data_IF_175152289726
#
_entry.id   IF_175152289726
#
_cell.length_a   1.000
_cell.length_b   1.000
_cell.length_c   1.000
_cell.angle_alpha   90.00
_cell.angle_beta   90.00
_cell.angle_gamma   90.00
#
_symmetry.space_group_name_H-M   'P 1'
#
loop_
_entity.id
_entity.type
_entity.pdbx_description
1 polymer ?
#
# COMPACT_ATOMS: atom_id res chain seq x y z
N UNK A 1 -2.88 23.10 64.31
CA UNK A 1 -4.38 22.75 64.07
C UNK A 1 -4.51 22.90 62.62
N UNK A 2 -4.75 21.92 61.69
CA UNK A 2 -5.69 21.31 61.25
C UNK A 2 -6.55 22.47 60.09
N UNK A 3 -7.04 22.52 58.71
CA UNK A 3 -7.09 20.94 57.70
C UNK A 3 -7.61 21.81 56.59
N UNK A 4 -7.24 21.06 55.30
CA UNK A 4 -7.42 21.27 53.95
C UNK A 4 -8.93 22.29 53.70
N UNK A 5 -8.44 22.74 52.45
CA UNK A 5 -9.46 22.91 51.06
C UNK A 5 -9.27 23.32 50.06
N UNK A 6 -8.65 22.34 49.45
CA UNK A 6 -8.64 22.12 47.61
C UNK A 6 -9.69 22.24 47.27
N UNK A 7 -10.35 22.73 46.49
CA UNK A 7 -11.51 22.37 45.37
C UNK A 7 -10.88 24.12 44.47
N UNK A 8 -10.77 23.77 43.48
CA UNK A 8 -10.62 22.23 42.27
C UNK A 8 -10.96 23.29 41.58
N UNK A 9 -10.16 23.77 40.36
CA UNK A 9 -9.95 24.40 39.03
C UNK A 9 -10.82 22.93 37.73
N UNK A 10 -11.67 22.56 38.04
CA UNK A 10 -12.26 21.74 37.19
C UNK A 10 -11.84 22.83 35.82
N UNK A 11 -10.43 22.70 34.71
CA UNK A 11 -10.19 22.57 33.86
C UNK A 11 -10.99 21.75 32.80
N UNK A 12 -12.25 22.10 32.26
CA UNK A 12 -12.73 21.29 31.01
C UNK A 12 -11.74 21.43 30.05
N UNK A 13 -10.89 20.51 29.67
CA UNK A 13 -10.05 19.92 28.98
C UNK A 13 -10.68 18.84 28.17
N UNK A 14 -11.83 19.47 27.44
CA UNK A 14 -12.41 18.94 26.01
C UNK A 14 -11.53 18.87 24.80
N UNK A 15 -10.41 17.74 25.21
CA UNK A 15 -9.55 17.31 24.47
C UNK A 15 -10.16 16.20 23.37
N UNK A 16 -10.25 16.93 22.03
CA UNK A 16 -10.92 16.07 21.34
C UNK A 16 -11.06 14.80 21.10
N UNK A 17 -12.42 14.43 20.94
CA UNK A 17 -12.75 12.93 20.23
C UNK A 17 -12.55 13.52 19.08
N UNK A 18 -11.12 13.23 18.60
CA UNK A 18 -11.92 13.41 16.59
C UNK A 18 -11.87 11.84 16.19
N UNK A 19 -13.06 11.80 16.42
CA UNK A 19 -13.57 10.62 15.50
C UNK A 19 -12.72 10.23 14.20
N UNK A 20 -11.62 9.34 14.46
CA UNK A 20 -11.22 8.94 13.64
C UNK A 20 -12.24 8.09 12.96
N UNK A 21 -12.74 8.54 12.07
CA UNK A 21 -13.74 7.30 11.51
C UNK A 21 -13.22 6.48 11.00
N UNK A 22 -13.00 5.78 11.20
CA UNK A 22 -12.33 4.17 10.52
C UNK A 22 -12.93 3.87 8.94
N UNK A 23 -12.53 5.02 8.72
CA UNK A 23 -12.40 5.06 6.70
C UNK A 23 -11.44 3.40 6.33
N UNK A 24 -11.83 2.30 6.83
CA UNK A 24 -11.69 1.19 6.32
C UNK A 24 -11.12 1.43 4.78
N UNK A 25 -9.74 0.57 4.13
CA UNK A 25 -9.76 0.87 2.89
C UNK A 25 -11.08 1.26 1.73
N UNK A 26 -10.78 2.38 0.93
CA UNK A 26 -11.25 3.06 0.78
C UNK A 26 -11.44 2.17 -0.98
N UNK A 27 -12.54 0.87 -0.60
CA UNK A 27 -12.75 -0.18 -1.74
C UNK A 27 -12.97 0.96 -3.50
N UNK A 28 -13.53 1.99 -2.88
CA UNK A 28 -13.88 2.42 -4.45
C UNK A 28 -12.73 3.13 -5.48
N UNK A 29 -11.42 3.37 -4.71
CA UNK A 29 -10.19 3.25 -5.14
C UNK A 29 -9.57 2.38 -5.55
N UNK A 30 -10.02 1.09 -5.63
CA UNK A 30 -9.55 -0.57 -5.66
C UNK A 30 -10.97 -1.25 -5.88
N UNK A 31 -11.44 -1.55 -6.78
CA UNK A 31 -12.29 -2.16 -7.10
C UNK A 31 -12.19 -3.56 -6.99
N UNK A 32 -12.32 -5.04 -6.48
CA UNK A 32 -12.19 -5.90 -6.40
C UNK A 32 -11.94 -6.58 -7.76
N UNK A 33 -10.84 -7.06 -8.03
CA UNK A 33 -10.05 -8.07 -9.50
C UNK A 33 -9.51 -6.99 -9.99
N UNK A 34 -9.19 -6.64 -11.70
CA UNK A 34 -8.41 -6.42 -12.32
C UNK A 34 -8.56 -4.84 -11.95
N UNK A 35 -7.82 -4.42 -12.20
CA UNK A 35 -7.92 -2.48 -12.17
C UNK A 35 -8.47 -2.16 -13.89
N UNK A 36 -8.65 -0.42 -13.49
CA UNK A 36 -9.33 -0.17 -15.04
C UNK A 36 -8.29 0.18 -15.84
N UNK A 37 -8.05 0.01 -16.91
CA UNK A 37 -7.02 0.02 -18.29
C UNK A 37 -6.80 1.73 -18.22
N UNK A 38 -7.70 2.24 -18.51
CA UNK A 38 -7.87 4.26 -18.27
C UNK A 38 -7.44 5.03 -16.83
N UNK A 39 -7.47 4.02 -16.24
CA UNK A 39 -6.87 4.23 -14.87
C UNK A 39 -5.46 4.15 -14.30
N UNK A 40 -4.94 5.41 -13.56
CA UNK A 40 -3.82 4.90 -12.85
C UNK A 40 -4.01 5.18 -11.64
N UNK A 41 -3.35 4.16 -10.99
CA UNK A 41 -3.45 4.00 -9.31
C UNK A 41 -2.41 4.42 -8.15
N UNK A 42 -2.44 5.38 -7.18
CA UNK A 42 -1.24 5.93 -6.53
C UNK A 42 -1.34 4.81 -5.34
N UNK A 43 -0.25 4.75 -4.76
CA UNK A 43 -0.25 3.44 -3.53
C UNK A 43 0.99 4.40 -2.89
N UNK A 44 1.19 4.06 -1.42
CA UNK A 44 2.56 4.27 -0.32
C UNK A 44 3.43 2.92 -0.47
N UNK A 45 4.88 3.64 -0.71
CA UNK A 45 5.16 2.27 -1.13
C UNK A 45 5.74 1.67 0.37
N UNK A 46 5.82 0.68 0.42
CA UNK A 46 5.21 0.17 2.14
C UNK A 46 6.82 0.39 3.08
N UNK A 47 6.81 0.66 4.02
CA UNK A 47 8.44 0.47 4.76
C UNK A 47 8.91 -0.27 5.00
N UNK A 48 10.04 -0.12 4.45
CA UNK A 48 11.23 -1.36 4.13
C UNK A 48 11.07 -1.80 2.32
N UNK A 49 10.44 -1.07 1.68
CA UNK A 49 10.58 -1.49 0.42
C UNK A 49 10.94 -0.52 -0.33
N UNK A 50 12.30 -0.97 -1.33
CA UNK A 50 12.80 0.28 -2.48
C UNK A 50 12.24 -0.26 -3.33
N UNK A 51 12.01 1.02 -4.19
CA UNK A 51 11.74 0.28 -5.72
C UNK A 51 12.33 1.61 -6.77
N UNK A 52 12.98 0.86 -7.85
CA UNK A 52 14.01 1.25 -8.60
C UNK A 52 13.12 1.19 -10.23
N UNK A 53 13.32 2.13 -10.83
CA UNK A 53 12.46 2.38 -11.83
C UNK A 53 13.63 2.42 -13.30
N UNK A 54 12.87 2.24 -14.84
CA UNK A 54 13.84 2.08 -15.50
C UNK A 54 14.94 3.08 -15.54
N UNK A 55 14.96 4.18 -15.10
CA UNK A 55 15.36 5.47 -15.18
C UNK A 55 16.51 5.95 -13.98
N UNK A 56 16.69 4.78 -12.80
CA UNK A 56 17.37 4.76 -11.85
C UNK A 56 16.94 5.22 -10.79
N UNK A 57 15.72 5.91 -10.91
CA UNK A 57 14.69 6.70 -9.96
C UNK A 57 14.54 6.21 -8.67
N UNK A 58 14.96 6.12 -7.47
CA UNK A 58 15.05 5.38 -6.29
C UNK A 58 13.78 5.81 -5.15
N UNK A 59 12.96 5.45 -5.31
CA UNK A 59 11.77 5.07 -3.97
C UNK A 59 11.80 4.58 -2.81
N UNK A 60 11.58 4.98 -1.48
CA UNK A 60 12.02 4.15 -0.62
C UNK A 60 10.22 4.11 0.36
N UNK A 61 10.36 3.80 1.32
CA UNK A 61 9.30 3.23 2.27
C UNK A 61 8.77 4.46 2.85
N UNK A 62 7.27 5.01 2.71
CA UNK A 62 6.67 6.22 3.11
C UNK A 62 6.36 7.42 1.58
N UNK A 63 7.53 6.92 0.32
CA UNK A 63 6.94 7.43 -1.09
C UNK A 63 5.51 7.15 -1.48
N UNK A 64 5.45 7.96 -2.06
CA UNK A 64 3.97 7.47 -3.42
C UNK A 64 4.73 7.42 -4.56
N UNK A 65 4.15 5.94 -4.84
CA UNK A 65 4.11 5.73 -6.77
C UNK A 65 3.60 5.33 -7.29
N UNK A 66 3.20 5.77 -8.69
CA UNK A 66 1.81 5.37 -9.54
C UNK A 66 2.27 4.87 -10.49
N UNK A 67 1.47 4.02 -10.72
CA UNK A 67 0.93 2.53 -11.81
C UNK A 67 -0.35 2.66 -12.90
N UNK A 68 0.01 1.91 -13.63
CA UNK A 68 -1.04 2.10 -14.39
C UNK A 68 -2.23 0.51 -14.34
N UNK A 69 -3.42 0.96 -14.59
CA UNK A 69 -4.36 0.22 -14.05
C UNK A 69 -4.39 -1.08 -14.29
N UNK A 70 -3.84 -1.00 -15.60
CA UNK A 70 -4.15 -2.31 -16.34
C UNK A 70 -2.85 -3.70 -16.16
N UNK A 71 -1.47 -2.60 -15.06
CA UNK A 71 -1.06 -3.70 -14.16
C UNK A 71 -1.19 -3.88 -12.93
N UNK A 72 -2.63 -3.88 -12.27
CA UNK A 72 -2.67 -4.15 -10.79
C UNK A 72 -4.11 -5.07 -10.90
N UNK A 73 -4.15 -5.49 -9.77
CA UNK A 73 -4.78 -6.47 -9.36
C UNK A 73 -5.13 -6.43 -7.83
N UNK A 74 -6.31 -6.20 -7.42
CA UNK A 74 -6.58 -6.44 -6.07
C UNK A 74 -7.19 -7.98 -5.20
N UNK A 75 -6.28 -7.99 -4.43
CA UNK A 75 -6.40 -9.59 -4.09
C UNK A 75 -7.71 -9.81 -3.13
N UNK A 76 -8.40 -10.98 -2.93
CA UNK A 76 -9.10 -10.56 -1.50
C UNK A 76 -8.81 -11.32 -0.36
N UNK A 77 -8.88 -10.70 0.86
CA UNK A 77 -8.37 -11.49 1.57
C UNK A 77 -8.38 -13.06 2.06
N UNK A 78 -9.40 -13.88 2.11
CA UNK A 78 -9.65 -15.26 1.47
C UNK A 78 -8.33 -16.02 0.17
N UNK A 79 -8.54 -15.68 -0.64
CA UNK A 79 -7.42 -15.81 -1.37
C UNK A 79 -6.05 -15.91 -1.28
N UNK A 80 -5.63 -14.94 -0.63
CA UNK A 80 -4.50 -14.11 -0.25
C UNK A 80 -4.09 -15.46 0.97
N UNK A 81 -5.10 -15.62 1.65
CA UNK A 81 -4.80 -16.86 2.81
C UNK A 81 -4.77 -18.37 2.23
N UNK A 82 -5.61 -18.68 1.10
CA UNK A 82 -5.39 -19.96 0.56
C UNK A 82 -3.81 -19.76 -0.43
N UNK A 83 -3.43 -18.74 -0.92
CA UNK A 83 -2.51 -19.14 -1.90
C UNK A 83 -1.38 -18.41 -0.80
N UNK A 84 -1.19 -18.47 0.42
CA UNK A 84 -0.19 -18.34 1.48
C UNK A 84 0.47 -19.55 1.91
N UNK A 85 0.07 -20.85 0.70
CA UNK A 85 0.37 -22.02 0.81
C UNK A 85 1.80 -22.21 -0.29
N UNK A 86 1.62 -21.33 -0.65
CA UNK A 86 2.25 -21.26 -2.38
C UNK A 86 3.40 -20.50 -2.16
N UNK A 87 4.73 -20.81 -2.53
CA UNK A 87 5.88 -20.84 -2.02
C UNK A 87 5.96 -19.52 -3.04
N UNK A 88 5.79 -20.47 -4.29
CA UNK A 88 5.86 -18.36 -5.56
C UNK A 88 5.09 -17.41 -5.02
N UNK A 89 3.90 -17.60 -4.25
CA UNK A 89 2.99 -16.59 -3.82
C UNK A 89 4.02 -15.87 -2.83
N UNK A 90 4.01 -16.65 -1.69
CA UNK A 90 4.58 -16.38 -0.61
C UNK A 90 6.45 -15.51 -1.07
N UNK A 91 6.95 -15.60 -1.99
CA UNK A 91 8.22 -14.83 -2.65
C UNK A 91 7.65 -13.84 -3.49
N UNK A 92 6.99 -13.88 -4.50
CA UNK A 92 6.37 -12.28 -4.91
C UNK A 92 5.76 -11.36 -3.64
N UNK A 93 5.76 -11.95 -1.90
CA UNK A 93 4.99 -11.07 -1.19
C UNK A 93 5.66 -10.59 -0.42
N UNK A 94 5.88 -9.45 -0.70
CA UNK A 94 7.16 -8.24 -0.63
C UNK A 94 7.27 -8.10 1.29
N UNK A 95 5.99 -7.93 1.56
CA UNK A 95 5.58 -7.45 2.98
C UNK A 95 4.62 -8.55 3.65
N UNK A 96 5.06 -9.78 2.79
CA UNK A 96 3.73 -10.93 3.78
C UNK A 96 3.87 -11.00 4.83
N UNK A 97 5.25 -10.73 5.79
CA UNK A 97 5.04 -10.63 7.51
C UNK A 97 4.52 -10.09 8.05
N UNK A 98 4.26 -8.68 7.31
CA UNK A 98 3.51 -7.74 7.94
C UNK A 98 2.46 -8.00 7.99
N UNK A 99 1.66 -8.54 6.83
CA UNK A 99 0.43 -9.08 6.81
C UNK A 99 -0.10 -10.19 7.44
N UNK A 100 0.72 -11.09 7.58
CA UNK A 100 0.10 -12.60 8.78
C UNK A 100 0.77 -12.09 9.88
N UNK A 101 1.34 -11.04 10.22
CA UNK A 101 2.16 -10.69 11.58
C UNK A 101 0.53 -9.64 12.33
N UNK A 102 -0.04 -9.32 11.51
CA UNK A 102 -1.21 -8.29 11.89
C UNK A 102 -2.43 -8.40 12.57
N UNK A 103 -3.10 -7.96 13.57
CA UNK A 103 -4.14 -8.66 14.39
C UNK A 103 -5.34 -8.39 13.45
N UNK A 104 -6.35 -9.32 13.25
CA UNK A 104 -7.59 -9.03 12.49
C UNK A 104 -7.81 -7.81 12.07
N UNK A 105 -8.41 -6.97 13.84
CA UNK A 105 -8.51 -5.98 13.01
C UNK A 105 -8.43 -4.72 12.81
N UNK A 106 -6.75 -4.75 12.47
CA UNK A 106 -5.88 -3.46 11.60
C UNK A 106 -5.96 -4.06 10.36
N UNK A 107 -6.71 -5.37 9.70
CA UNK A 107 -6.08 -6.01 8.32
C UNK A 107 -6.97 -4.74 7.86
N UNK A 108 -8.13 -4.28 8.05
CA UNK A 108 -8.94 -4.04 7.35
C UNK A 108 -8.74 -2.18 6.89
N UNK A 109 -7.79 -2.04 7.42
CA UNK A 109 -7.03 -0.35 6.68
C UNK A 109 -6.17 -0.52 5.65
N UNK A 110 -6.16 -2.04 5.18
CA UNK A 110 -4.75 -2.47 4.11
C UNK A 110 -5.70 -2.73 3.12
N UNK A 111 -4.69 -3.14 1.86
CA UNK A 111 -5.84 -3.85 0.52
C UNK A 111 -3.88 -4.94 0.50
N UNK A 112 -4.52 -6.20 -0.15
CA UNK A 112 -3.35 -6.55 -0.68
C UNK A 112 -3.83 -6.62 -2.03
N UNK A 113 -2.32 -6.07 -3.15
CA UNK A 113 -2.66 -5.91 -4.07
C UNK A 113 -1.15 -7.09 -5.14
N UNK A 114 -1.48 -7.42 -6.51
CA UNK A 114 -0.91 -8.16 -7.35
C UNK A 114 -0.75 -6.74 -8.17
N UNK A 115 0.81 -6.53 -8.58
CA UNK A 115 1.28 -5.51 -9.49
C UNK A 115 2.21 -6.68 -10.35
N UNK A 116 1.99 -6.33 -12.09
CA UNK A 116 2.83 -6.41 -13.03
C UNK A 116 4.17 -5.66 -12.78
N UNK A 117 5.52 -5.80 -12.57
CA UNK A 117 6.38 -5.14 -12.39
C UNK A 117 6.88 -5.18 -13.52
N UNK A 118 7.07 -4.19 -14.38
CA UNK A 118 7.18 -4.07 -16.20
C UNK A 118 8.83 -4.05 -16.33
N UNK A 119 9.38 -4.36 -17.23
CA UNK A 119 10.83 -4.97 -17.63
C UNK A 119 11.65 -3.36 -17.33
N UNK A 120 12.94 -3.68 -16.41
CA UNK A 120 13.73 -2.74 -16.10
C UNK A 120 13.54 -2.19 -14.34
N UNK A 121 12.00 -2.52 -14.04
CA UNK A 121 11.81 -1.80 -12.56
C UNK A 121 12.22 -3.01 -11.65
N UNK A 122 12.85 -2.81 -10.88
CA UNK A 122 13.25 -3.43 -9.56
C UNK A 122 12.70 -3.23 -8.49
N UNK A 123 11.95 -4.39 -7.32
CA UNK A 123 11.61 -4.10 -6.02
C UNK A 123 12.01 -4.97 -4.81
N UNK A 124 12.84 -4.25 -4.29
CA UNK A 124 13.75 -4.94 -2.97
C UNK A 124 12.68 -4.13 -1.59
N UNK A 125 12.66 -5.88 -0.69
CA UNK A 125 12.46 -5.90 0.92
C UNK A 125 13.60 -6.10 1.82
N UNK A 126 13.51 -5.54 2.85
CA UNK A 126 13.64 -5.90 3.88
C UNK A 126 14.63 -7.29 4.33
N UNK A 127 13.71 -8.25 3.81
CA UNK A 127 14.46 -9.56 4.38
C UNK A 127 15.51 -9.59 3.24
N UNK A 128 15.89 -9.01 1.91
CA UNK A 128 16.93 -9.36 1.20
C UNK A 128 16.13 -9.68 -0.32
N UNK A 129 14.62 -9.39 -0.04
CA UNK A 129 13.95 -10.29 -1.14
C UNK A 129 13.73 -8.93 -2.23
N UNK A 130 14.51 -9.89 -3.46
CA UNK A 130 14.04 -8.89 -4.90
C UNK A 130 13.50 -9.27 -5.85
N UNK A 131 12.34 -8.65 -6.78
CA UNK A 131 11.97 -8.95 -7.66
C UNK A 131 12.00 -8.01 -8.97
N UNK A 132 12.88 -8.48 -10.41
CA UNK A 132 12.69 -7.45 -11.29
C UNK A 132 12.20 -7.76 -12.66
N UNK A 133 11.41 -6.71 -13.34
CA UNK A 133 10.49 -7.11 -14.05
C UNK A 133 10.69 -7.99 -15.18
N UNK A 134 10.15 -9.06 -16.12
CA UNK A 134 9.06 -8.84 -15.87
C UNK A 134 8.28 -9.85 -15.26
N UNK A 135 7.79 -9.17 -13.94
CA UNK A 135 6.77 -10.34 -12.61
C UNK A 135 5.58 -9.76 -11.94
N UNK A 136 5.63 -11.05 -11.16
CA UNK A 136 4.29 -10.66 -10.46
C UNK A 136 5.27 -10.04 -9.09
N UNK A 137 4.58 -9.11 -8.45
CA UNK A 137 4.79 -8.74 -6.94
C UNK A 137 3.43 -8.85 -6.27
N UNK A 138 3.55 -9.02 -5.03
CA UNK A 138 2.00 -9.02 -4.14
C UNK A 138 2.63 -8.44 -2.81
N UNK A 139 2.29 -6.80 -2.25
CA UNK A 139 2.13 -5.87 -1.83
C UNK A 139 0.98 -5.43 -1.15
N UNK A 140 1.27 -5.91 0.42
CA UNK A 140 0.13 -5.39 1.34
C UNK A 140 0.38 -3.32 1.11
N UNK A 141 -0.84 -2.99 0.54
CA UNK A 141 -0.31 -1.16 1.02
C UNK A 141 -1.84 -1.02 1.58
N UNK A 142 -1.53 0.28 2.36
CA UNK A 142 -2.16 1.20 2.91
C UNK A 142 -3.33 2.07 2.19
N UNK A 143 -4.34 2.76 3.06
CA UNK A 143 -5.35 3.83 2.35
C UNK A 143 -4.04 4.87 2.66
N UNK A 144 -3.55 4.91 3.20
CA UNK A 144 -2.49 6.72 3.31
C UNK A 144 -1.69 6.36 1.97
N UNK A 145 -2.27 7.60 1.52
CA UNK A 145 -1.46 7.86 0.09
C UNK A 145 -2.31 6.69 -1.31
N UNK A 146 -2.98 5.78 -0.71
CA UNK A 146 -3.77 5.30 -2.41
C UNK A 146 -4.72 6.20 -2.93
N UNK A 147 -5.04 6.26 -4.27
CA UNK A 147 -5.65 7.06 -4.85
C UNK A 147 -6.01 5.96 -6.05
N UNK A 148 -7.21 6.76 -7.25
CA UNK A 148 -7.16 6.63 -8.35
C UNK A 148 -7.73 7.20 -9.33
N UNK A 149 -7.36 7.62 -10.07
CA UNK A 149 -7.61 8.70 -11.03
C UNK A 149 -7.46 8.24 -12.99
N UNK A 150 -7.99 9.16 -13.80
CA UNK A 150 -7.88 8.97 -14.74
C UNK A 150 -6.14 9.08 -15.44
N UNK A 151 -5.78 8.30 -16.07
CA UNK A 151 -4.36 8.24 -16.61
C UNK A 151 -4.43 9.46 -17.53
N UNK A 152 -3.65 10.19 -17.42
CA UNK A 152 -3.32 11.38 -18.15
C UNK A 152 -2.42 11.27 -19.17
N UNK A 153 -1.56 10.31 -19.15
CA UNK A 153 -0.28 10.08 -19.82
C UNK A 153 -0.92 9.24 -20.75
N UNK A 154 0.20 9.84 -22.15
CA UNK A 154 -0.04 9.48 -23.28
C UNK A 154 0.39 7.97 -24.18
N UNK A 155 -0.12 7.81 -24.92
CA UNK A 155 0.41 6.21 -25.20
C UNK A 155 1.62 5.75 -25.31
N UNK A 156 2.19 5.01 -24.80
CA UNK A 156 3.80 4.29 -24.00
C UNK A 156 4.18 5.02 -23.51
N UNK A 157 3.77 5.58 -22.47
CA UNK A 157 4.61 5.94 -21.25
C UNK A 157 4.82 5.40 -20.08
N UNK A 158 3.99 4.27 -20.15
CA UNK A 158 4.25 3.23 -19.13
C UNK A 158 5.47 2.31 -19.25
N UNK A 159 5.87 1.99 -21.33
CA UNK A 159 6.65 1.27 -21.49
C UNK A 159 8.01 1.71 -21.45
N UNK A 160 8.01 3.24 -21.20
CA UNK A 160 9.41 4.15 -20.98
C UNK A 160 9.22 4.65 -19.87
N UNK A 161 8.88 4.80 -18.55
CA UNK A 161 8.82 5.33 -17.56
C UNK A 161 8.81 3.85 -16.62
N UNK A 162 8.03 2.68 -16.90
CA UNK A 162 7.75 1.74 -16.13
C UNK A 162 6.56 2.00 -15.14
N UNK A 163 7.46 2.48 -13.91
CA UNK A 163 6.28 3.22 -13.04
C UNK A 163 6.79 4.73 -12.83
N UNK A 164 5.73 5.69 -12.55
CA UNK A 164 5.88 6.94 -12.29
C UNK A 164 6.13 6.88 -10.85
N UNK A 165 7.29 7.77 -10.67
CA UNK A 165 7.95 7.99 -9.62
C UNK A 165 7.55 9.73 -9.04
N UNK A 166 7.33 10.14 -9.68
CA UNK A 166 7.60 11.78 -9.85
C UNK A 166 6.19 12.70 -9.10
#
# INVERSE_FOLDING_TARGET
MKILRILGTALVLALGAMTVHAQGFNMQSFPDGLGKHEMMYKFLVPEGVTITNQKGEVKKGGSIVMVPGSSIKLLESPYVKEMAKDDAFMTSFMNADQYFGMPAEQVRDFAVISILVPEGVTVEGKSGKTITGPADLVLMVTNGGSEVMQDPHPAGYWDTMGWDMK
#
